data_IF_296223995437
#
_entry.id   IF_296223995437
#
_cell.length_a   1.000
_cell.length_b   1.000
_cell.length_c   1.000
_cell.angle_alpha   90.00
_cell.angle_beta   90.00
_cell.angle_gamma   90.00
#
_symmetry.space_group_name_H-M   'P 1'
#
loop_
_entity.id
_entity.type
_entity.pdbx_description
1 polymer ?
#
# COMPACT_ATOMS: atom_id res chain seq x y z
N UNK A 1 -18.07 -41.95 -18.04
CA UNK A 1 -18.82 -40.25 -18.21
C UNK A 1 -17.20 -39.90 -18.12
N UNK A 2 -16.79 -39.12 -19.23
CA UNK A 2 -15.56 -37.84 -19.11
C UNK A 2 -16.38 -36.43 -18.18
N UNK A 3 -15.92 -36.71 -16.66
CA UNK A 3 -15.73 -35.45 -16.42
C UNK A 3 -15.03 -34.38 -17.19
N UNK A 4 -15.75 -33.72 -17.87
CA UNK A 4 -15.33 -32.04 -18.34
C UNK A 4 -15.02 -31.38 -17.32
N UNK A 5 -13.26 -31.00 -16.68
CA UNK A 5 -13.07 -29.92 -16.10
C UNK A 5 -12.89 -28.99 -17.00
N UNK A 6 -14.19 -28.14 -16.21
CA UNK A 6 -13.93 -26.71 -16.39
C UNK A 6 -12.74 -26.27 -16.69
N UNK A 7 -12.32 -25.46 -16.99
CA UNK A 7 -11.58 -25.02 -16.97
C UNK A 7 -11.16 -23.84 -15.88
N UNK A 8 -10.71 -23.50 -15.17
CA UNK A 8 -10.73 -22.70 -14.27
C UNK A 8 -10.09 -21.15 -14.48
N UNK A 9 -11.00 -20.37 -13.40
CA UNK A 9 -11.66 -18.85 -14.03
C UNK A 9 -9.94 -18.34 -14.00
N UNK A 10 -10.21 -17.23 -14.38
CA UNK A 10 -9.20 -16.03 -14.46
C UNK A 10 -8.10 -16.08 -12.59
N UNK A 11 -9.01 -15.85 -11.98
CA UNK A 11 -8.10 -15.52 -10.50
C UNK A 11 -8.09 -17.05 -10.08
N UNK A 12 -8.99 -18.00 -10.34
CA UNK A 12 -7.97 -19.24 -9.40
C UNK A 12 -6.74 -19.67 -10.19
N UNK A 13 -6.97 -19.59 -11.63
CA UNK A 13 -5.21 -19.34 -12.48
C UNK A 13 -3.86 -18.68 -11.88
N UNK A 14 -4.57 -17.57 -11.64
CA UNK A 14 -3.49 -16.08 -10.84
C UNK A 14 -3.35 -16.59 -9.58
N UNK A 15 -3.91 -17.26 -8.63
CA UNK A 15 -4.00 -17.72 -7.40
C UNK A 15 -3.64 -18.89 -7.45
N UNK A 16 -3.07 -19.86 -8.41
CA UNK A 16 -3.10 -21.26 -8.41
C UNK A 16 -2.68 -21.89 -7.12
N UNK A 17 -1.22 -21.41 -6.78
CA UNK A 17 -0.82 -22.47 -5.26
C UNK A 17 -2.44 -21.98 -4.19
N UNK A 18 -2.55 -21.00 -4.11
CA UNK A 18 -3.44 -20.76 -3.23
C UNK A 18 -5.17 -21.79 -3.57
N UNK A 19 -5.18 -21.65 -4.51
CA UNK A 19 -6.60 -22.76 -4.67
C UNK A 19 -5.89 -24.26 -4.95
N UNK A 20 -4.82 -24.60 -4.89
CA UNK A 20 -4.23 -25.90 -5.52
C UNK A 20 -4.25 -26.27 -6.93
N UNK A 21 -4.16 -25.56 -7.51
CA UNK A 21 -3.83 -25.65 -9.23
C UNK A 21 -2.33 -26.23 -9.45
N UNK A 22 -1.45 -25.96 -8.69
CA UNK A 22 -0.02 -26.16 -8.27
C UNK A 22 0.31 -26.09 -6.79
N UNK A 23 1.22 -26.33 -6.36
CA UNK A 23 2.24 -26.56 -5.34
C UNK A 23 3.35 -25.44 -5.55
N UNK A 24 3.19 -24.72 -4.36
CA UNK A 24 4.54 -23.84 -4.56
C UNK A 24 6.06 -24.46 -4.42
N UNK A 25 6.63 -24.37 -5.27
CA UNK A 25 8.29 -24.85 -5.14
C UNK A 25 9.27 -24.63 -4.30
N UNK A 26 9.49 -25.43 -4.18
CA UNK A 26 10.67 -25.49 -2.65
C UNK A 26 10.51 -26.22 -1.57
N UNK A 27 11.68 -26.53 -0.83
CA UNK A 27 11.94 -27.11 0.36
C UNK A 27 11.95 -26.33 1.39
N UNK A 28 11.63 -25.03 1.53
CA UNK A 28 11.60 -24.06 2.53
C UNK A 28 10.35 -24.38 3.44
N UNK A 29 10.32 -23.63 4.59
CA UNK A 29 8.79 -23.08 5.50
C UNK A 29 8.16 -22.33 4.69
N UNK A 30 6.77 -23.27 4.64
CA UNK A 30 5.60 -22.55 4.10
C UNK A 30 5.20 -20.90 4.81
N UNK A 31 5.38 -19.65 4.54
CA UNK A 31 5.14 -18.78 4.39
C UNK A 31 3.64 -18.19 3.55
N UNK A 32 2.54 -17.51 4.86
CA UNK A 32 2.04 -16.58 4.22
C UNK A 32 2.08 -15.21 4.26
N UNK A 33 1.83 -14.11 3.46
CA UNK A 33 1.93 -12.90 3.86
C UNK A 33 0.37 -12.00 3.21
N UNK A 34 -0.12 -11.86 4.20
CA UNK A 34 -1.43 -10.92 4.37
C UNK A 34 -1.56 -10.18 4.67
N UNK A 35 -2.40 -9.11 3.83
CA UNK A 35 -2.62 -7.80 3.74
C UNK A 35 -3.10 -7.47 2.47
N UNK A 36 -3.26 -5.80 2.33
CA UNK A 36 -3.45 -5.06 1.53
C UNK A 36 -2.99 -5.40 0.00
N UNK A 37 -3.02 -4.79 -1.00
CA UNK A 37 -1.87 -4.63 -2.23
C UNK A 37 -0.39 -4.72 -2.24
N UNK A 38 -0.16 -4.63 -1.09
CA UNK A 38 1.50 -4.76 -0.76
C UNK A 38 1.87 -5.79 0.02
N UNK A 39 0.39 -6.77 0.52
CA UNK A 39 1.29 -7.99 0.66
C UNK A 39 1.76 -8.82 -0.10
N UNK A 40 1.05 -8.95 -1.58
CA UNK A 40 1.82 -9.44 -2.67
C UNK A 40 3.48 -8.89 -3.06
N UNK A 41 3.60 -7.44 -2.91
CA UNK A 41 5.03 -7.10 -2.64
C UNK A 41 5.89 -7.45 -2.03
N UNK A 42 5.59 -7.77 -0.79
CA UNK A 42 6.56 -8.23 0.06
C UNK A 42 6.96 -9.60 0.23
N UNK A 43 5.40 -10.39 -0.39
CA UNK A 43 5.79 -12.04 -0.41
C UNK A 43 6.95 -11.83 -1.83
N UNK A 44 7.21 -11.31 -2.79
CA UNK A 44 8.14 -11.53 -3.55
C UNK A 44 9.44 -11.35 -3.10
N UNK A 45 9.96 -10.21 -2.02
CA UNK A 45 11.18 -9.97 -1.62
C UNK A 45 10.97 -11.00 -0.93
N UNK A 46 10.46 -11.80 0.07
CA UNK A 46 10.44 -12.44 1.02
C UNK A 46 10.72 -14.30 0.48
N UNK A 47 10.63 -14.45 -0.66
CA UNK A 47 10.15 -15.72 -1.30
C UNK A 47 12.08 -16.30 -1.12
N UNK A 48 12.23 -17.18 -1.07
CA UNK A 48 13.55 -17.82 -1.17
C UNK A 48 14.48 -18.01 0.39
N UNK A 49 15.64 -18.67 0.17
CA UNK A 49 16.86 -18.77 1.56
C UNK A 49 16.22 -19.36 2.47
N UNK A 50 15.32 -20.47 2.48
CA UNK A 50 14.71 -21.59 3.64
C UNK A 50 13.07 -20.85 3.63
N UNK A 51 12.48 -19.92 2.99
CA UNK A 51 11.00 -19.96 2.69
C UNK A 51 10.78 -19.67 1.12
N UNK A 52 9.36 -20.91 1.29
CA UNK A 52 8.50 -21.11 0.47
C UNK A 52 7.26 -20.08 0.44
N UNK A 53 7.21 -19.20 -0.45
CA UNK A 53 5.63 -18.38 -0.24
C UNK A 53 4.52 -18.35 -1.30
N UNK A 54 3.35 -18.73 -0.63
CA UNK A 54 2.01 -18.78 -0.71
C UNK A 54 1.66 -17.67 -2.17
N UNK A 55 1.50 -17.20 -3.10
CA UNK A 55 0.50 -16.36 -4.02
C UNK A 55 -0.91 -16.45 -3.57
N UNK A 56 -1.80 -15.55 -2.79
CA UNK A 56 -2.59 -15.65 -2.50
C UNK A 56 -3.31 -14.02 -3.04
N UNK A 57 -4.62 -14.31 -3.13
CA UNK A 57 -5.32 -12.64 -2.69
C UNK A 57 -4.99 -11.67 -1.57
N UNK A 58 -5.49 -10.11 -1.90
CA UNK A 58 -5.35 -9.90 -0.78
C UNK A 58 -6.28 -9.64 -0.20
N UNK A 59 -6.54 -9.21 1.17
CA UNK A 59 -7.45 -9.43 2.31
C UNK A 59 -9.00 -8.91 2.21
N UNK A 60 -8.58 -7.85 1.28
CA UNK A 60 -9.62 -7.22 0.52
C UNK A 60 -10.55 -7.84 -0.30
N UNK A 61 -10.10 -8.81 -1.03
CA UNK A 61 -10.98 -9.47 -1.92
C UNK A 61 -11.22 -10.95 -1.67
N UNK A 62 -10.59 -11.15 -0.61
CA UNK A 62 -11.23 -12.29 0.39
C UNK A 62 -12.54 -12.67 0.10
N UNK A 63 -13.34 -13.76 0.00
CA UNK A 63 -14.93 -14.05 0.20
C UNK A 63 -14.72 -15.38 1.42
N UNK A 64 -15.70 -15.78 1.78
CA UNK A 64 -16.14 -16.89 2.70
C UNK A 64 -15.68 -18.13 1.90
N UNK A 65 -15.91 -18.31 0.31
CA UNK A 65 -15.53 -19.31 -0.33
C UNK A 65 -14.38 -19.24 -0.64
N UNK A 66 -13.26 -18.39 -0.10
CA UNK A 66 -11.72 -18.65 -0.37
C UNK A 66 -11.34 -19.07 1.41
N UNK A 67 -12.10 -19.37 2.15
CA UNK A 67 -12.06 -19.99 3.76
C UNK A 67 -11.17 -20.92 4.02
N UNK A 68 -12.10 -22.06 3.01
CA UNK A 68 -11.10 -23.75 3.50
C UNK A 68 -9.97 -23.67 3.04
N UNK A 69 -9.41 -22.69 1.73
CA UNK A 69 -7.68 -22.89 1.05
C UNK A 69 -7.17 -22.23 2.15
N UNK A 70 -7.85 -20.92 2.76
CA UNK A 70 -6.83 -20.17 3.78
C UNK A 70 -6.35 -20.81 5.07
N UNK A 71 -7.34 -21.89 5.11
CA UNK A 71 -7.67 -22.26 6.55
C UNK A 71 -6.36 -23.58 6.52
N UNK A 72 -6.76 -24.44 5.19
CA UNK A 72 -5.54 -25.46 4.96
C UNK A 72 -4.40 -25.09 4.85
N UNK A 73 -3.94 -23.44 3.83
CA UNK A 73 -2.44 -23.07 4.27
C UNK A 73 -1.83 -22.56 5.34
N UNK A 74 -3.07 -21.90 6.12
CA UNK A 74 -2.43 -21.39 7.49
C UNK A 74 -2.09 -22.82 8.14
N UNK A 75 -2.78 -24.05 8.11
CA UNK A 75 -2.27 -25.49 8.97
C UNK A 75 -0.81 -26.01 8.59
N UNK A 76 -0.39 -25.12 7.18
CA UNK A 76 0.60 -26.00 6.95
C UNK A 76 1.68 -24.56 7.33
N UNK A 77 1.46 -23.41 7.37
CA UNK A 77 2.14 -21.91 7.10
C UNK A 77 3.43 -22.22 8.68
N UNK A 78 4.23 -22.70 8.55
CA UNK A 78 5.63 -21.92 9.97
C UNK A 78 5.62 -20.57 10.40
N UNK A 79 4.86 -20.05 8.71
CA UNK A 79 5.24 -18.61 9.11
C UNK A 79 4.08 -17.43 8.84
N UNK A 80 3.45 -17.06 9.43
CA UNK A 80 2.71 -15.59 8.77
C UNK A 80 3.30 -14.25 9.05
N UNK A 81 3.68 -13.75 7.78
CA UNK A 81 3.73 -12.18 7.60
C UNK A 81 2.38 -11.13 7.32
N UNK A 82 1.90 -10.24 8.51
CA UNK A 82 0.63 -9.75 8.24
C UNK A 82 0.87 -8.72 8.37
N UNK A 83 0.21 -7.61 7.55
CA UNK A 83 -0.68 -6.23 8.19
C UNK A 83 -1.55 -6.03 9.24
N UNK A 84 -1.40 -5.23 10.09
CA UNK A 84 -2.80 -5.40 11.00
C UNK A 84 -3.69 -4.92 10.17
N UNK A 85 -4.88 -6.03 10.66
CA UNK A 85 -6.12 -6.49 9.78
C UNK A 85 -6.59 -6.79 11.25
N UNK A 86 -7.94 -5.89 11.38
CA UNK A 86 -9.10 -5.79 12.26
C UNK A 86 -9.72 -7.44 12.31
N UNK A 87 -10.18 -7.76 13.71
CA UNK A 87 -10.83 -8.92 13.77
C UNK A 87 -12.31 -8.48 12.68
N UNK A 88 -12.53 -9.87 12.72
CA UNK A 88 -13.95 -9.83 11.57
C UNK A 88 -14.11 -8.94 10.33
N UNK A 89 -13.00 -8.72 9.34
CA UNK A 89 -12.89 -7.95 8.78
C UNK A 89 -13.81 -8.12 7.71
N UNK A 90 -14.45 -6.96 6.69
CA UNK A 90 -15.70 -7.66 5.91
C UNK A 90 -16.33 -8.84 6.39
N UNK A 91 -16.73 -9.20 7.77
CA UNK A 91 -17.59 -10.19 8.46
C UNK A 91 -17.06 -11.74 8.32
N UNK A 92 -15.76 -11.58 8.23
CA UNK A 92 -14.75 -12.62 7.71
C UNK A 92 -14.01 -12.52 8.71
N UNK A 93 -13.56 -13.99 9.47
CA UNK A 93 -12.29 -14.00 10.32
C UNK A 93 -11.11 -13.79 9.98
N UNK A 94 -10.84 -12.45 9.36
CA UNK A 94 -9.26 -11.82 8.59
C UNK A 94 -8.51 -11.59 9.69
N UNK A 95 -9.18 -11.39 10.38
CA UNK A 95 -8.12 -10.40 11.85
C UNK A 95 -6.96 -11.40 11.76
N UNK A 96 -5.88 -10.95 12.18
CA UNK A 96 -4.48 -10.81 12.10
C UNK A 96 -4.47 -11.90 13.72
N UNK A 97 -5.24 -11.46 14.51
CA UNK A 97 -5.04 -12.28 15.57
C UNK A 97 -6.00 -13.82 15.13
N UNK A 98 -6.80 -13.31 14.70
CA UNK A 98 -7.63 -14.92 14.22
C UNK A 98 -7.53 -15.75 13.45
N UNK A 99 -6.45 -14.63 12.43
CA UNK A 99 -5.17 -15.88 11.35
C UNK A 99 -3.99 -16.42 12.07
N UNK A 100 -3.69 -15.70 13.29
CA UNK A 100 -2.52 -16.47 13.47
C UNK A 100 -3.02 -17.29 14.74
N UNK A 101 -3.75 -17.83 15.46
CA UNK A 101 -4.71 -18.32 15.98
C UNK A 101 -5.01 -20.07 15.53
N UNK A 102 -4.41 -19.93 13.97
CA UNK A 102 -5.09 -21.07 13.64
C UNK A 102 -3.90 -21.62 13.06
N UNK A 103 -2.72 -21.27 13.17
CA UNK A 103 -1.42 -21.43 12.28
C UNK A 103 -0.71 -22.57 13.76
N UNK A 104 -0.08 -23.44 13.48
CA UNK A 104 0.43 -24.68 14.36
C UNK A 104 1.64 -23.81 15.49
N UNK A 105 1.87 -24.78 16.31
CA UNK A 105 2.20 -24.42 17.53
C UNK A 105 3.48 -23.73 17.55
N UNK A 106 4.60 -23.80 16.91
CA UNK A 106 5.70 -23.78 16.52
C UNK A 106 6.21 -22.43 15.40
N UNK A 107 4.80 -22.25 15.23
CA UNK A 107 4.61 -21.17 13.89
C UNK A 107 5.34 -19.84 14.64
N UNK A 108 5.69 -18.82 13.52
CA UNK A 108 6.00 -17.28 14.05
C UNK A 108 4.93 -16.72 13.41
N UNK A 109 4.72 -15.20 14.13
CA UNK A 109 4.22 -14.02 13.37
C UNK A 109 4.93 -13.00 13.63
N UNK A 110 5.09 -12.11 12.23
CA UNK A 110 5.38 -11.02 12.06
C UNK A 110 4.46 -9.85 11.37
N UNK A 111 4.57 -9.08 12.10
CA UNK A 111 3.62 -7.95 11.66
C UNK A 111 4.64 -6.57 10.95
N UNK A 112 3.89 -6.10 9.51
CA UNK A 112 4.51 -5.19 8.83
C UNK A 112 3.33 -4.07 8.71
N UNK A 113 3.89 -2.68 8.90
CA UNK A 113 3.11 -2.01 8.17
C UNK A 113 2.56 -1.86 6.82
N UNK A 114 1.48 -1.31 6.88
CA UNK A 114 0.79 -0.55 5.61
C UNK A 114 1.60 0.66 5.54
N UNK A 115 2.45 0.43 4.20
CA UNK A 115 3.05 1.88 4.80
C UNK A 115 2.08 2.83 3.82
N UNK A 116 2.61 3.74 4.20
CA UNK A 116 2.02 5.07 3.59
C UNK A 116 3.19 6.38 4.11
N UNK A 117 2.80 7.27 2.50
CA UNK A 117 4.11 8.34 2.91
C UNK A 117 3.37 9.46 1.82
N UNK A 118 2.99 10.24 2.55
CA UNK A 118 2.85 11.40 1.63
C UNK A 118 3.71 12.27 1.38
N UNK A 119 4.73 12.30 1.72
CA UNK A 119 5.79 13.57 1.71
C UNK A 119 6.53 13.43 0.37
N UNK A 120 6.28 12.45 -0.46
CA UNK A 120 6.61 12.60 -2.23
C UNK A 120 5.55 13.35 -2.74
N UNK A 121 3.83 12.78 -2.15
CA UNK A 121 2.63 13.11 -3.08
C UNK A 121 1.69 13.66 -1.71
N UNK A 122 1.93 15.64 -1.18
CA UNK A 122 1.39 15.75 -0.66
C UNK A 122 0.27 16.56 -0.54
N UNK A 123 -0.26 16.58 -2.46
CA UNK A 123 -1.68 16.91 -2.56
C UNK A 123 -2.96 15.32 -2.65
N UNK A 124 -1.73 14.29 -2.56
CA UNK A 124 -3.06 12.83 -2.09
C UNK A 124 -3.14 12.82 -1.19
N UNK A 125 -4.72 12.34 -1.11
CA UNK A 125 -5.60 11.49 0.02
C UNK A 125 -6.55 10.67 -0.32
N UNK A 126 -6.71 9.42 0.32
CA UNK A 126 -7.42 8.44 -0.04
C UNK A 126 -9.21 8.70 1.20
N UNK A 127 -9.45 8.50 0.70
CA UNK A 127 -11.31 8.98 1.16
C UNK A 127 -12.68 8.02 0.44
N UNK A 128 -13.00 7.58 0.95
CA UNK A 128 -14.35 6.71 0.91
C UNK A 128 -15.63 7.26 1.05
N UNK A 129 -16.56 7.42 0.17
CA UNK A 129 -17.95 7.70 0.41
C UNK A 129 -18.67 7.08 1.76
N UNK A 130 -19.13 7.72 2.81
CA UNK A 130 -20.02 7.48 3.87
C UNK A 130 -21.03 6.86 3.23
N UNK A 131 -21.33 6.54 2.14
CA UNK A 131 -22.84 6.06 1.21
C UNK A 131 -22.59 5.28 0.59
N UNK A 132 -21.36 4.77 -0.06
CA UNK A 132 -20.52 3.72 -0.69
C UNK A 132 -19.18 3.49 -0.44
N UNK A 133 -18.72 2.60 0.67
CA UNK A 133 -17.56 2.59 0.90
C UNK A 133 -16.20 1.78 -0.16
N UNK A 134 -17.05 1.09 -1.43
CA UNK A 134 -16.46 0.74 -2.22
C UNK A 134 -15.97 1.64 -3.46
N UNK A 135 -16.96 3.03 -3.78
CA UNK A 135 -16.37 3.80 -4.69
C UNK A 135 -15.15 4.42 -4.36
N UNK A 136 -14.94 4.98 -5.56
CA UNK A 136 -13.24 5.52 -5.81
C UNK A 136 -13.47 6.67 -6.93
N UNK A 137 -12.76 7.54 -6.89
CA UNK A 137 -12.75 8.62 -7.91
C UNK A 137 -12.29 7.98 -9.13
N UNK A 138 -12.57 8.43 -10.22
CA UNK A 138 -12.48 7.31 -12.15
C UNK A 138 -10.91 7.80 -12.23
N UNK A 139 -10.50 7.16 -13.20
CA UNK A 139 -8.96 7.58 -13.82
C UNK A 139 -8.32 7.29 -12.88
N UNK A 140 -8.26 7.42 -11.51
CA UNK A 140 -6.73 7.12 -10.23
C UNK A 140 -7.95 7.30 -9.24
N UNK A 141 -7.66 6.13 -8.48
CA UNK A 141 -8.00 6.43 -6.75
C UNK A 141 -7.90 7.01 -6.16
N UNK A 142 -7.03 8.35 -6.45
CA UNK A 142 -6.11 9.12 -5.53
C UNK A 142 -7.11 10.44 -5.41
N UNK A 143 -7.70 11.22 -4.63
CA UNK A 143 -8.32 12.44 -4.63
C UNK A 143 -7.12 13.78 -4.38
N UNK A 144 -7.34 14.84 -4.90
CA UNK A 144 -6.28 15.84 -4.79
C UNK A 144 -6.95 16.78 -4.01
N UNK A 145 -6.54 17.06 -2.64
CA UNK A 145 -7.01 18.55 -1.83
C UNK A 145 -7.34 19.55 -2.37
N UNK A 146 -6.43 20.11 -3.79
CA UNK A 146 -6.73 21.04 -4.78
C UNK A 146 -8.32 20.67 -5.07
N UNK A 147 -8.07 19.79 -5.66
CA UNK A 147 -9.62 19.39 -5.86
C UNK A 147 -11.00 19.45 -5.51
N UNK A 148 -10.64 19.50 -3.84
CA UNK A 148 -11.67 19.07 -3.36
C UNK A 148 -12.17 20.00 -2.35
N UNK A 149 -11.25 21.33 -2.27
CA UNK A 149 -11.22 22.41 -1.74
C UNK A 149 -11.80 23.20 -2.75
N UNK A 150 -11.65 23.01 -4.04
CA UNK A 150 -12.77 23.47 -5.22
C UNK A 150 -14.19 23.37 -5.18
N UNK A 151 -14.05 21.70 -4.91
CA UNK A 151 -15.59 21.45 -5.19
C UNK A 151 -16.31 22.07 -4.21
N UNK A 152 -15.70 21.77 -2.47
CA UNK A 152 -15.82 22.45 -1.30
C UNK A 152 -16.45 23.84 -1.59
N UNK A 153 -16.30 24.93 -2.76
CA UNK A 153 -16.28 26.31 -3.06
C UNK A 153 -15.53 27.04 -1.96
N UNK A 154 -14.13 26.26 -2.03
CA UNK A 154 -13.16 27.15 -0.97
C UNK A 154 -12.15 26.92 -1.90
N UNK A 155 -11.55 27.30 -3.24
CA UNK A 155 -10.07 26.98 -3.53
C UNK A 155 -8.73 27.55 -3.17
N UNK A 156 -8.29 26.48 -3.13
CA UNK A 156 -7.06 26.84 -2.67
C UNK A 156 -6.07 28.17 -3.23
N UNK A 157 -5.15 28.84 -2.59
CA UNK A 157 -4.03 29.37 -3.23
C UNK A 157 -3.66 28.67 -4.15
N UNK A 158 -2.87 29.35 -5.54
CA UNK A 158 -2.24 28.91 -6.99
C UNK A 158 -0.57 28.63 -6.21
N UNK A 159 -0.39 29.02 -5.40
CA UNK A 159 1.19 28.63 -4.89
C UNK A 159 1.20 27.92 -3.31
N UNK A 160 -0.35 28.17 -2.75
CA UNK A 160 -0.20 27.07 -1.67
C UNK A 160 0.42 26.08 -1.41
N UNK A 161 1.17 24.84 -2.38
CA UNK A 161 2.25 24.08 -2.07
C UNK A 161 3.44 24.60 -2.23
N UNK A 162 4.34 24.66 -1.00
CA UNK A 162 5.54 25.35 -0.92
C UNK A 162 6.45 24.17 0.06
N UNK A 163 7.44 24.24 -0.41
CA UNK A 163 8.23 23.15 0.06
C UNK A 163 8.27 22.85 2.04
N UNK A 164 7.65 24.05 1.76
CA UNK A 164 7.49 23.86 4.21
C UNK A 164 6.03 23.24 4.40
N UNK A 165 5.34 23.17 3.01
CA UNK A 165 4.04 22.38 3.45
C UNK A 165 4.37 20.78 2.91
N UNK A 166 5.17 21.16 2.15
CA UNK A 166 5.76 19.38 1.79
C UNK A 166 6.13 18.76 2.90
N UNK A 167 7.16 18.90 3.51
CA UNK A 167 8.02 19.10 5.03
C UNK A 167 6.52 18.52 5.73
N UNK A 168 5.79 19.39 6.27
CA UNK A 168 4.60 19.43 7.02
C UNK A 168 3.73 17.80 7.08
N UNK A 169 3.17 18.10 5.30
CA UNK A 169 2.85 17.24 5.44
C UNK A 169 3.36 15.62 5.56
N UNK A 170 4.52 15.77 4.91
CA UNK A 170 5.64 14.21 5.89
C UNK A 170 5.39 14.59 6.76
N UNK A 171 5.23 15.08 7.59
CA UNK A 171 5.64 14.96 9.43
C UNK A 171 4.26 14.41 9.81
N UNK A 172 3.09 14.84 9.13
CA UNK A 172 2.01 14.32 9.76
C UNK A 172 1.98 12.79 9.15
N UNK A 173 2.15 12.65 8.05
CA UNK A 173 1.91 11.55 7.65
C UNK A 173 3.26 10.38 7.95
N UNK A 174 4.31 10.76 8.75
CA UNK A 174 5.29 9.52 9.47
C UNK A 174 4.81 9.67 11.35
N UNK A 175 4.06 10.96 11.42
CA UNK A 175 4.06 10.74 13.01
C UNK A 175 2.69 9.37 12.83
N UNK A 176 1.76 9.86 12.04
CA UNK A 176 0.77 8.11 11.58
C UNK A 176 1.15 6.80 11.61
N UNK A 177 2.16 7.02 10.37
CA UNK A 177 2.86 5.96 10.01
C UNK A 177 3.32 5.26 11.84
N UNK A 178 4.49 6.11 12.17
CA UNK A 178 5.06 5.48 13.42
C UNK A 178 4.11 5.16 14.90
N UNK A 179 3.43 5.96 14.75
CA UNK A 179 2.28 5.07 15.68
C UNK A 179 1.64 4.24 15.82
N UNK A 180 0.93 4.03 14.40
CA UNK A 180 0.74 2.32 13.63
C UNK A 180 1.79 1.13 13.63
N UNK A 181 2.91 1.38 13.61
CA UNK A 181 4.29 1.01 14.02
C UNK A 181 4.62 0.84 15.72
N UNK A 182 4.07 1.14 16.11
CA UNK A 182 4.12 1.06 17.65
C UNK A 182 2.66 0.53 18.42
N UNK A 183 1.39 0.54 17.71
CA UNK A 183 0.44 0.17 18.11
C UNK A 183 0.33 -1.44 17.57
N UNK A 184 0.69 -1.90 16.68
CA UNK A 184 0.71 -2.89 16.12
C UNK A 184 1.80 -4.08 16.54
N UNK A 185 3.28 -3.74 17.04
CA UNK A 185 4.33 -4.16 16.71
C UNK A 185 4.97 -4.23 15.34
N UNK A 186 5.16 -3.36 14.57
CA UNK A 186 5.40 -4.00 13.26
C UNK A 186 6.98 -3.68 13.27
N UNK A 187 7.30 -4.47 11.94
CA UNK A 187 8.88 -3.94 11.68
C UNK A 187 8.67 -2.30 11.51
N UNK A 188 9.61 -1.59 11.49
CA UNK A 188 9.68 -0.30 11.23
C UNK A 188 9.94 -0.16 9.94
N UNK A 189 9.52 1.03 9.54
CA UNK A 189 9.28 1.60 7.97
C UNK A 189 9.18 3.08 8.16
N UNK A 190 9.29 4.01 8.98
CA UNK A 190 9.12 5.37 9.01
C UNK A 190 10.75 5.82 8.66
N UNK A 191 11.49 5.30 9.53
CA UNK A 191 12.79 5.65 9.30
C UNK A 191 13.62 5.66 7.75
N UNK A 192 12.56 4.97 7.39
CA UNK A 192 13.03 4.85 5.84
C UNK A 192 12.85 6.36 4.58
N UNK A 193 12.13 7.17 5.25
CA UNK A 193 11.54 8.67 4.83
C UNK A 193 12.12 9.72 5.72
N UNK A 194 13.08 9.41 7.05
CA UNK A 194 13.63 10.28 7.74
C UNK A 194 14.86 11.17 7.29
N UNK A 195 14.48 12.38 6.95
CA UNK A 195 15.69 13.17 6.51
C UNK A 195 17.42 12.49 7.42
N UNK A 196 18.07 12.17 6.71
CA UNK A 196 19.95 11.72 7.26
C UNK A 196 19.50 10.19 8.22
N UNK A 197 18.66 9.85 8.10
CA UNK A 197 18.50 7.94 8.87
C UNK A 197 18.93 7.13 7.69
N UNK A 198 19.61 7.25 6.58
CA UNK A 198 20.40 6.13 6.08
C UNK A 198 21.27 5.85 7.09
N UNK A 199 21.94 4.20 6.33
CA UNK A 199 22.80 4.30 6.76
C UNK A 199 24.47 4.48 6.34
N UNK A 200 24.51 5.52 5.61
CA UNK A 200 25.48 6.36 5.06
C UNK A 200 25.07 8.15 5.60
N UNK A 201 24.47 8.56 6.60
CA UNK A 201 23.87 9.70 6.91
C UNK A 201 22.94 10.83 5.57
N UNK A 202 22.76 9.45 4.76
CA UNK A 202 22.40 10.23 3.37
C UNK A 202 20.64 10.42 2.81
N UNK A 203 19.79 9.49 4.00
CA UNK A 203 18.43 9.47 4.14
C UNK A 203 17.42 10.68 3.40
N UNK A 204 17.33 11.09 2.34
CA UNK A 204 16.24 11.95 1.98
C UNK A 204 15.18 11.62 0.89
N UNK A 205 13.76 11.70 1.54
CA UNK A 205 12.87 10.94 0.79
C UNK A 205 12.77 10.96 -0.98
N UNK A 206 12.77 9.70 -1.61
CA UNK A 206 13.01 9.68 -3.24
C UNK A 206 11.81 9.09 -3.88
N UNK A 207 11.77 9.51 -5.27
CA UNK A 207 10.69 9.14 -6.36
C UNK A 207 10.67 7.63 -6.06
N UNK A 208 11.82 6.82 -6.19
CA UNK A 208 11.56 5.45 -6.28
C UNK A 208 11.27 4.74 -5.23
N UNK A 209 11.31 5.40 -3.92
CA UNK A 209 10.41 4.78 -2.95
C UNK A 209 9.22 4.75 -2.92
N UNK A 210 8.51 5.75 -3.61
CA UNK A 210 7.10 5.82 -3.22
C UNK A 210 6.48 6.11 -4.80
N UNK A 211 5.75 5.88 -5.97
CA UNK A 211 4.51 5.75 -6.67
C UNK A 211 3.45 7.11 -6.90
N UNK A 212 3.05 6.54 -5.53
CA UNK A 212 1.79 7.56 -4.91
C UNK A 212 1.94 7.31 -3.34
N UNK A 213 0.72 7.63 -2.83
CA UNK A 213 1.20 8.00 -1.20
C UNK A 213 0.86 6.09 -1.08
N UNK A 214 0.72 5.26 -1.24
CA UNK A 214 0.08 4.29 -0.80
C UNK A 214 1.22 2.81 -1.19
N UNK A 215 1.69 3.41 -3.03
CA UNK A 215 2.92 2.46 -3.47
C UNK A 215 3.89 2.08 -3.23
N UNK A 216 4.74 2.36 -2.19
CA UNK A 216 6.35 1.71 -2.50
C UNK A 216 6.72 0.99 -3.35
N UNK A 217 7.79 1.30 -3.52
CA UNK A 217 8.90 0.68 -4.52
C UNK A 217 10.04 -0.23 -4.14
N UNK A 218 10.82 -0.77 -4.77
CA UNK A 218 11.59 -1.65 -4.77
C UNK A 218 12.63 -1.38 -3.40
N UNK A 219 12.98 -0.37 -3.36
CA UNK A 219 13.68 0.35 -1.98
C UNK A 219 13.43 -0.50 -0.82
N UNK A 220 12.16 0.70 -0.48
CA UNK A 220 11.13 0.03 0.53
C UNK A 220 10.97 -1.62 0.68
N UNK A 221 10.49 -2.07 -0.14
CA UNK A 221 10.49 -3.78 -0.12
C UNK A 221 11.75 -4.55 0.20
N UNK A 222 12.86 -4.12 0.04
CA UNK A 222 14.24 -4.81 0.00
C UNK A 222 14.19 -4.71 1.50
N UNK A 223 14.17 -3.39 1.96
CA UNK A 223 14.48 -3.15 3.09
C UNK A 223 13.37 -3.34 4.57
N UNK A 224 12.00 -3.29 4.12
CA UNK A 224 11.18 -4.63 4.78
C UNK A 224 11.24 -5.78 4.78
N UNK A 225 11.79 -6.11 3.57
CA UNK A 225 12.11 -7.97 3.59
C UNK A 225 12.93 -8.43 4.71
N UNK A 226 14.48 -7.44 4.65
CA UNK A 226 15.46 -7.84 5.23
C UNK A 226 15.49 -7.68 6.75
N UNK A 227 14.38 -6.53 7.15
CA UNK A 227 13.61 -6.69 8.15
C UNK A 227 13.09 -7.88 9.16
N UNK A 228 12.22 -7.85 8.31
CA UNK A 228 10.98 -9.05 8.61
C UNK A 228 11.90 -10.46 8.52
N UNK A 229 13.08 -10.49 7.65
CA UNK A 229 14.06 -11.93 7.96
C UNK A 229 14.64 -12.12 9.34
N UNK A 230 15.18 -10.48 9.17
CA UNK A 230 15.95 -10.32 10.89
C UNK A 230 15.12 -10.77 12.39
N UNK A 231 13.89 -10.23 11.95
CA UNK A 231 12.87 -10.44 13.23
C UNK A 231 12.91 -11.53 13.21
N UNK A 232 12.84 -13.10 11.97
CA UNK A 232 12.21 -14.01 11.93
C UNK A 232 13.54 -14.86 12.61
N UNK A 233 14.89 -14.44 12.55
CA UNK A 233 16.06 -15.05 12.52
C UNK A 233 16.74 -15.70 11.43
N UNK A 234 16.07 -15.62 10.42
CA UNK A 234 16.87 -15.95 9.23
C UNK A 234 17.39 -15.64 8.40
N UNK A 235 17.93 -16.48 7.61
CA UNK A 235 19.73 -15.39 6.61
C UNK A 235 19.27 -14.39 5.65
N UNK A 236 20.09 -13.53 5.82
CA UNK A 236 19.67 -12.12 4.67
C UNK A 236 19.66 -12.65 3.67
N UNK A 237 18.45 -12.27 2.50
CA UNK A 237 18.87 -12.67 1.38
C UNK A 237 17.98 -11.43 0.97
N UNK A 238 18.85 -11.30 -0.59
CA UNK A 238 18.11 -9.87 -1.25
C UNK A 238 17.58 -10.73 -2.69
N UNK A 239 16.35 -10.00 -2.80
CA UNK A 239 15.34 -10.03 -4.24
C UNK A 239 15.61 -9.31 -4.65
N UNK A 240 15.90 -9.51 -6.34
CA UNK A 240 15.77 -8.84 -7.74
C UNK A 240 14.67 -9.13 -8.29
N UNK A 241 13.25 -8.56 -8.34
CA UNK A 241 11.79 -8.71 -8.77
C UNK A 241 12.23 -8.86 -10.38
N UNK A 242 13.32 -8.22 -10.89
CA UNK A 242 13.38 -7.83 -12.13
C UNK A 242 12.43 -7.08 -12.85
N UNK A 243 11.70 -6.45 -12.25
CA UNK A 243 10.81 -5.27 -12.48
C UNK A 243 10.33 -4.23 -11.02
N UNK A 244 9.82 -3.10 -11.89
CA UNK A 244 9.00 -2.33 -10.68
C UNK A 244 7.61 -3.35 -9.58
N UNK A 245 7.80 -3.19 -8.33
CA UNK A 245 6.83 -3.78 -8.30
C UNK A 245 5.52 -2.69 -7.53
N UNK A 246 4.33 -2.89 -7.51
CA UNK A 246 3.34 -1.77 -7.70
C UNK A 246 3.59 -0.70 -8.23
N UNK A 247 3.47 -0.50 -9.62
CA UNK A 247 4.01 0.18 -10.65
C UNK A 247 2.62 0.59 -11.25
N UNK A 248 1.35 0.17 -11.19
CA UNK A 248 0.23 0.04 -12.33
C UNK A 248 -0.20 1.96 -12.07
N UNK A 249 0.26 2.58 -10.77
CA UNK A 249 -0.09 4.03 -10.94
C UNK A 249 0.89 5.15 -10.72
N UNK A 250 1.58 6.20 -11.35
CA UNK A 250 2.51 6.51 -10.94
C UNK A 250 1.69 7.79 -10.84
N UNK A 251 2.04 8.83 -9.70
CA UNK A 251 1.91 10.40 -9.70
C UNK A 251 2.28 10.97 -9.90
N UNK A 252 2.18 12.66 -10.69
CA UNK A 252 2.60 13.61 -11.17
C UNK A 252 4.05 13.80 -9.80
N UNK A 253 5.15 14.41 -10.75
CA UNK A 253 5.90 15.19 -9.42
C UNK A 253 5.95 16.71 -9.40
N UNK A 254 5.70 17.21 -8.12
CA UNK A 254 5.52 18.17 -8.31
C UNK A 254 7.01 18.95 -8.26
N UNK A 255 7.14 20.30 -8.51
CA UNK A 255 8.53 20.97 -8.18
C UNK A 255 8.81 21.54 -6.43
N UNK A 256 7.22 21.93 -5.57
CA UNK A 256 7.74 22.30 -4.22
C UNK A 256 8.30 20.36 -3.53
N UNK A 257 7.99 19.47 -3.90
CA UNK A 257 8.79 18.22 -3.53
C UNK A 257 10.13 18.12 -4.15
N UNK A 258 10.59 18.43 -5.05
CA UNK A 258 11.93 18.41 -5.68
C UNK A 258 12.65 19.35 -4.70
N UNK A 259 12.13 20.46 -4.51
CA UNK A 259 12.76 21.53 -3.92
C UNK A 259 12.95 21.53 -2.40
N UNK A 260 11.77 20.48 -1.65
CA UNK A 260 12.15 20.36 -0.76
C UNK A 260 12.82 19.35 0.09
N UNK A 261 12.75 18.82 -0.63
CA UNK A 261 13.73 17.41 -0.52
C UNK A 261 15.62 17.66 -1.44
N UNK A 262 15.52 18.56 -2.09
CA UNK A 262 17.07 18.98 -2.80
C UNK A 262 16.39 17.59 -3.64
N UNK A 263 16.07 17.22 -4.55
CA UNK A 263 16.28 15.93 -5.71
C UNK A 263 16.94 16.83 -6.64
N UNK A 264 17.68 15.73 -7.60
CA UNK A 264 17.63 15.43 -8.42
C UNK A 264 16.91 15.12 -10.05
N UNK A 265 15.59 15.37 -9.46
CA UNK A 265 14.62 14.58 -10.41
C UNK A 265 14.39 15.81 -11.41
N UNK A 266 13.05 15.73 -12.00
CA UNK A 266 12.65 16.62 -12.71
C UNK A 266 10.67 16.45 -12.61
N UNK A 267 10.42 17.95 -12.51
CA UNK A 267 8.73 17.96 -12.32
C UNK A 267 7.93 17.34 -13.56
N UNK A 268 6.62 16.12 -13.28
CA UNK A 268 5.97 15.59 -14.36
C UNK A 268 4.40 16.11 -13.84
N UNK A 269 3.76 16.45 -15.47
CA UNK A 269 2.49 17.17 -15.53
C UNK A 269 1.40 15.81 -15.81
N UNK A 270 1.90 14.69 -15.30
CA UNK A 270 1.26 13.87 -15.81
C UNK A 270 1.16 12.30 -14.86
N UNK A 271 -0.28 11.63 -14.83
CA UNK A 271 0.17 10.75 -14.07
C UNK A 271 0.46 9.40 -15.49
N UNK A 272 0.82 8.33 -14.85
CA UNK A 272 1.15 7.12 -15.56
C UNK A 272 0.56 6.19 -14.98
N UNK A 273 -0.53 5.15 -15.88
CA UNK A 273 -1.43 4.42 -15.47
C UNK A 273 -1.36 3.41 -16.58
N UNK A 274 -1.26 2.49 -16.17
CA UNK A 274 -0.75 1.27 -16.86
C UNK A 274 -0.31 0.88 -17.33
N UNK A 275 0.85 1.84 -17.64
CA UNK A 275 2.26 2.07 -18.78
C UNK A 275 1.99 3.55 -19.35
N UNK A 276 1.06 3.97 -19.42
CA UNK A 276 0.13 4.94 -20.46
C UNK A 276 0.25 6.60 -19.81
N UNK A 277 0.34 7.49 -20.94
CA UNK A 277 0.24 8.58 -20.11
C UNK A 277 -1.05 9.34 -19.97
N UNK A 278 -1.36 9.73 -18.51
CA UNK A 278 -2.48 10.86 -19.22
C UNK A 278 -2.61 12.00 -18.01
N UNK A 279 -3.20 12.89 -18.78
CA UNK A 279 -3.50 14.07 -18.61
C UNK A 279 -3.46 14.59 -16.68
N UNK A 280 -3.06 15.27 -15.85
CA UNK A 280 -3.35 15.73 -15.32
C UNK A 280 -4.68 16.40 -14.72
N UNK A 281 -5.29 17.34 -16.27
CA UNK A 281 -5.90 17.97 -16.27
C UNK A 281 -7.14 17.21 -16.98
N UNK A 282 -6.96 16.18 -17.27
CA UNK A 282 -8.46 14.90 -17.69
C UNK A 282 -8.72 14.36 -16.24
N UNK A 283 -7.53 14.13 -15.40
CA UNK A 283 -7.75 13.35 -14.13
C UNK A 283 -8.56 14.53 -13.22
N UNK A 284 -8.46 15.69 -13.20
CA UNK A 284 -9.07 16.88 -12.42
C UNK A 284 -10.47 16.94 -12.59
N UNK A 285 -10.88 16.79 -14.64
CA UNK A 285 -12.34 17.04 -14.72
C UNK A 285 -13.01 16.16 -14.05
N UNK A 286 -12.53 15.02 -14.59
CA UNK A 286 -12.99 13.27 -13.96
C UNK A 286 -13.19 13.70 -13.02
N UNK A 287 -12.13 14.13 -11.76
CA UNK A 287 -12.74 14.17 -10.48
C UNK A 287 -13.92 15.45 -10.16
N UNK A 288 -13.60 16.54 -10.54
CA UNK A 288 -14.71 17.21 -10.56
C UNK A 288 -16.15 17.29 -11.10
N UNK A 289 -16.29 16.66 -11.82
CA UNK A 289 -17.29 15.84 -12.11
C UNK A 289 -18.24 14.90 -11.48
N UNK A 290 -17.06 14.05 -10.96
CA UNK A 290 -17.91 12.85 -10.06
C UNK A 290 -18.05 13.23 -8.38
N UNK A 291 -17.24 14.12 -8.33
CA UNK A 291 -17.70 15.22 -6.95
C UNK A 291 -18.79 15.74 -6.56
N UNK A 292 -19.41 16.43 -8.06
CA UNK A 292 -20.68 16.85 -7.97
C UNK A 292 -21.67 15.94 -8.09
N UNK A 293 -21.32 14.68 -8.05
CA UNK A 293 -22.42 13.14 -8.18
C UNK A 293 -22.44 12.48 -6.65
N UNK A 294 -21.29 12.85 -6.37
CA UNK A 294 -20.46 12.40 -4.48
C UNK A 294 -20.34 13.44 -3.75
N UNK A 295 -20.86 14.36 -3.41
CA UNK A 295 -20.59 15.59 -2.90
C UNK A 295 -20.63 14.83 -1.09
N UNK A 296 -21.08 13.96 -0.50
CA UNK A 296 -20.69 13.55 0.82
C UNK A 296 -19.24 12.89 0.91
N UNK A 297 -18.56 12.25 -0.24
CA UNK A 297 -17.28 12.39 -0.84
C UNK A 297 -16.20 13.30 0.16
N UNK A 298 -16.79 14.48 -0.96
CA UNK A 298 -15.94 15.95 -0.11
C UNK A 298 -15.91 16.31 1.40
N UNK A 299 -17.47 15.96 1.61
CA UNK A 299 -17.22 16.04 2.94
C UNK A 299 -16.51 15.01 4.13
N UNK A 300 -16.70 14.13 3.47
CA UNK A 300 -15.83 12.70 4.50
C UNK A 300 -14.03 13.54 3.84
N UNK A 301 -13.65 13.57 3.07
CA UNK A 301 -12.55 14.01 2.87
C UNK A 301 -12.05 15.51 3.54
N UNK A 302 -12.90 16.36 3.76
CA UNK A 302 -12.57 17.57 4.79
C UNK A 302 -12.73 17.30 5.91
N UNK A 303 -13.39 16.59 6.49
CA UNK A 303 -13.63 15.93 7.65
C UNK A 303 -11.90 14.97 7.63
N UNK A 304 -12.49 13.86 7.10
CA UNK A 304 -11.00 12.60 7.72
C UNK A 304 -9.10 13.41 7.37
N UNK A 305 -9.26 14.72 6.91
CA UNK A 305 -8.11 15.23 6.14
C UNK A 305 -7.54 16.79 6.70
N UNK A 306 -8.58 17.00 7.82
CA UNK A 306 -8.70 18.93 8.27
C UNK A 306 -7.55 18.73 8.39
N UNK A 307 -5.95 18.61 9.03
CA UNK A 307 -5.12 18.69 9.55
C UNK A 307 -4.54 19.06 8.18
N UNK A 308 -4.39 18.24 7.47
CA UNK A 308 -3.79 18.28 5.85
C UNK A 308 -4.44 19.79 5.40
N UNK A 309 -5.68 19.87 5.04
CA UNK A 309 -6.33 20.99 4.38
C UNK A 309 -5.54 22.59 5.35
N UNK A 310 -5.51 22.03 6.74
CA UNK A 310 -5.19 23.20 7.10
C UNK A 310 -3.93 23.64 7.13
N UNK A 311 -2.76 22.55 6.76
CA UNK A 311 -1.25 23.44 6.08
C UNK A 311 -1.01 23.40 4.77
N UNK A 312 -2.37 23.40 4.03
CA UNK A 312 -2.60 24.02 2.98
C UNK A 312 -3.23 25.48 2.55
N UNK A 313 -3.67 26.41 3.97
CA UNK A 313 -3.96 26.94 4.66
C UNK A 313 -6.09 27.35 4.00
N UNK A 314 -6.40 26.24 4.12
CA UNK A 314 -7.86 25.85 4.09
C UNK A 314 -8.22 25.91 5.60
N UNK A 315 -8.71 27.24 6.03
CA UNK A 315 -9.46 27.10 7.68
C UNK A 315 -10.73 27.33 7.26
#
# INVERSE_FOLDING_TARGET
MSEQRTEPDGRTRHYGDFYGLSEPEGDGAIALVVGNCQAESLRIFLDGAGLTTVRMPPVHELTAADLPQLERWLGRAGLLVSQPVRDDYHDLPLGTAQLAAMLPREARVVRVPVVRFAGLYPAHVIVRPPSDVSLVPPVVEYHDVRFIAEAAGRPLPTDALTPAVVRSVAELSLAELRKREVAHDTVVASDLFEVGAGTDGTGTPRFDQMRTLNHPGNPVWTTLASRVRERLGLPEHVVDPGRPVLASVHAPREQAVIDAWGLDDEPTDHWVVGGERVDADEVRRAHLSWYAEHPDAVEAALARHADTFALWGAA
#
